data_IF_378548460189
#
_entry.id   IF_378548460189
#
_cell.length_a   1.000
_cell.length_b   1.000
_cell.length_c   1.000
_cell.angle_alpha   90.00
_cell.angle_beta   90.00
_cell.angle_gamma   90.00
#
_symmetry.space_group_name_H-M   'P 1'
#
loop_
_entity.id
_entity.type
_entity.pdbx_description
1 polymer ?
#
# COMPACT_ATOMS: atom_id res chain seq x y z
N UNK A 1 26.79 -2.23 26.07
CA UNK A 1 25.47 -1.78 25.60
C UNK A 1 24.82 -0.74 25.57
N UNK A 2 24.36 -0.12 24.80
CA UNK A 2 23.46 1.56 24.53
C UNK A 2 24.51 2.45 24.39
N UNK A 3 25.02 2.51 22.56
CA UNK A 3 24.83 3.79 22.23
C UNK A 3 24.67 3.58 20.36
N UNK A 4 23.38 2.88 20.01
CA UNK A 4 22.82 2.85 18.78
C UNK A 4 21.80 3.86 18.47
N UNK A 5 21.37 4.60 19.87
CA UNK A 5 20.16 5.59 19.30
C UNK A 5 20.41 7.15 18.53
N UNK A 6 22.04 7.69 18.87
CA UNK A 6 22.51 8.72 18.57
C UNK A 6 22.45 9.14 16.89
N UNK A 7 22.92 7.71 16.19
CA UNK A 7 22.98 7.74 14.97
C UNK A 7 21.93 7.89 14.01
N UNK A 8 20.47 7.91 14.34
CA UNK A 8 19.32 7.54 13.72
C UNK A 8 18.60 9.14 13.65
N UNK A 9 19.35 10.07 14.32
CA UNK A 9 18.78 11.34 14.56
C UNK A 9 18.85 12.32 12.73
N UNK A 10 20.11 11.93 12.69
CA UNK A 10 20.60 12.64 11.22
C UNK A 10 20.21 12.11 9.96
N UNK A 11 19.90 10.83 9.35
CA UNK A 11 19.53 10.28 8.38
C UNK A 11 18.29 10.41 8.02
N UNK A 12 17.31 10.80 9.31
CA UNK A 12 15.98 10.86 9.28
C UNK A 12 15.12 11.87 8.65
N UNK A 13 16.01 13.37 8.73
CA UNK A 13 15.53 14.45 8.13
C UNK A 13 15.66 14.49 6.23
N UNK A 14 16.15 13.65 5.71
CA UNK A 14 16.23 13.60 4.45
C UNK A 14 15.12 12.73 3.10
N UNK A 15 14.33 12.07 4.08
CA UNK A 15 12.61 11.23 3.71
C UNK A 15 11.47 12.12 4.12
N UNK A 16 11.77 13.50 4.73
CA UNK A 16 10.88 14.00 5.18
C UNK A 16 10.13 15.23 4.68
N UNK A 17 10.62 15.26 3.56
CA UNK A 17 9.98 16.28 2.80
C UNK A 17 8.55 15.80 2.28
N UNK A 18 7.53 17.33 2.88
CA UNK A 18 6.14 16.39 2.94
C UNK A 18 5.60 16.52 0.91
N UNK A 19 6.63 16.46 0.26
CA UNK A 19 6.09 16.10 -1.36
C UNK A 19 6.36 15.32 -2.03
N UNK A 20 7.59 14.79 -1.08
CA UNK A 20 8.17 13.54 -1.91
C UNK A 20 8.06 12.20 -1.19
N UNK A 21 6.50 11.65 -0.38
CA UNK A 21 6.32 10.72 0.17
C UNK A 21 4.83 11.15 -0.83
N UNK A 22 3.99 11.77 -1.13
CA UNK A 22 2.99 12.61 -1.84
C UNK A 22 3.00 11.47 -3.34
N UNK A 23 3.04 11.00 -3.82
CA UNK A 23 3.24 10.20 -5.07
C UNK A 23 3.43 8.68 -4.70
N UNK A 24 3.37 8.73 -3.41
CA UNK A 24 4.09 6.83 -2.55
C UNK A 24 3.14 6.97 -1.87
N UNK A 25 2.25 7.70 -0.83
CA UNK A 25 1.10 7.71 0.19
C UNK A 25 0.21 6.51 -0.21
N UNK A 26 -0.44 6.42 -1.49
CA UNK A 26 -1.25 5.44 -2.01
C UNK A 26 -0.77 4.22 -2.52
N UNK A 27 0.49 3.99 -1.95
CA UNK A 27 1.38 2.37 -2.96
C UNK A 27 0.97 1.19 -1.77
N UNK A 28 1.15 1.85 0.09
CA UNK A 28 0.99 0.93 0.54
C UNK A 28 0.18 -0.55 0.73
N UNK A 29 -0.86 0.10 0.30
CA UNK A 29 -1.69 -1.32 0.15
C UNK A 29 -2.02 -2.30 -0.95
N UNK A 30 -1.31 -1.50 -2.12
CA UNK A 30 -0.74 -2.29 -3.32
C UNK A 30 -0.02 -3.16 -3.22
N UNK A 31 1.64 -2.21 -2.63
CA UNK A 31 2.57 -3.55 -1.56
C UNK A 31 2.29 -4.39 -1.06
N UNK A 32 1.44 -4.53 -0.10
CA UNK A 32 1.14 -5.27 1.10
C UNK A 32 0.58 -6.43 0.48
N UNK A 33 -0.63 -5.86 -0.42
CA UNK A 33 -1.18 -6.72 -1.39
C UNK A 33 -0.56 -7.52 -2.44
N UNK A 34 0.75 -7.28 -2.70
CA UNK A 34 1.75 -7.88 -3.59
C UNK A 34 0.81 -7.60 -5.29
N UNK A 35 0.71 -6.61 -5.34
CA UNK A 35 -0.36 -5.92 -6.55
C UNK A 35 0.62 -4.93 -7.17
N UNK A 36 1.83 -4.37 -6.64
CA UNK A 36 2.58 -3.22 -7.37
C UNK A 36 3.63 -4.14 -8.52
N UNK A 37 3.68 -3.79 -9.88
CA UNK A 37 4.81 -4.65 -10.95
C UNK A 37 5.68 -4.73 -10.26
N UNK A 38 7.20 -5.34 -10.35
CA UNK A 38 8.38 -5.36 -9.84
C UNK A 38 8.81 -3.90 -9.52
N UNK A 39 9.23 -3.16 -10.79
CA UNK A 39 9.62 -1.79 -10.61
C UNK A 39 9.42 -1.08 -10.04
N UNK A 40 8.01 -0.75 -10.10
CA UNK A 40 7.27 0.06 -8.98
C UNK A 40 7.64 -0.35 -7.26
N UNK A 41 7.88 -1.73 -7.06
CA UNK A 41 7.96 -2.85 -5.97
C UNK A 41 9.45 -2.22 -5.22
N UNK A 42 10.32 -1.81 -6.30
CA UNK A 42 11.86 -1.97 -5.99
C UNK A 42 11.64 -0.27 -5.95
N UNK A 43 11.08 0.94 -6.74
CA UNK A 43 11.36 1.83 -6.56
C UNK A 43 10.70 1.88 -5.12
N UNK A 44 9.42 1.96 -4.46
CA UNK A 44 9.08 1.84 -3.00
C UNK A 44 9.65 1.58 -2.01
N UNK A 45 10.15 0.29 -2.16
CA UNK A 45 10.98 -0.36 -1.17
C UNK A 45 12.79 0.50 -1.08
N UNK A 46 13.14 1.35 -2.08
CA UNK A 46 13.63 2.71 -2.37
C UNK A 46 13.72 3.40 -0.92
N UNK A 47 12.41 4.02 -1.64
CA UNK A 47 11.56 5.26 -0.59
C UNK A 47 11.48 4.78 0.82
N UNK A 48 11.08 3.53 1.40
CA UNK A 48 10.52 2.97 2.73
C UNK A 48 12.01 2.73 3.35
N UNK A 49 13.07 2.94 2.85
CA UNK A 49 14.42 3.03 3.09
C UNK A 49 14.72 4.53 4.11
N UNK A 50 13.93 5.59 3.63
CA UNK A 50 14.31 6.95 4.10
C UNK A 50 12.77 7.15 4.59
N UNK A 51 11.37 6.74 4.26
CA UNK A 51 10.09 7.86 5.29
C UNK A 51 9.61 6.97 5.98
N UNK A 52 9.76 7.61 7.03
CA UNK A 52 8.99 6.76 8.14
C UNK A 52 7.46 6.83 8.08
N UNK A 53 7.00 7.89 7.30
CA UNK A 53 5.64 8.30 6.98
C UNK A 53 4.84 6.57 6.56
N UNK A 54 5.54 6.33 5.12
CA UNK A 54 5.15 5.75 4.22
C UNK A 54 5.55 4.39 4.91
N UNK A 55 6.44 3.81 6.15
CA UNK A 55 6.47 3.15 6.82
C UNK A 55 5.27 2.41 7.69
N UNK A 56 5.09 3.49 8.37
CA UNK A 56 4.32 3.65 9.34
C UNK A 56 2.85 3.06 8.34
N UNK A 57 2.30 3.02 7.16
CA UNK A 57 1.16 3.07 6.58
C UNK A 57 1.12 1.81 6.15
N UNK A 58 2.29 0.94 5.71
CA UNK A 58 2.95 -0.29 5.48
C UNK A 58 2.23 -1.39 6.79
N UNK A 59 3.10 -0.73 7.94
CA UNK A 59 3.19 -1.33 9.19
C UNK A 59 1.51 -1.07 9.61
N UNK A 60 0.61 -0.54 9.46
CA UNK A 60 -0.75 -0.25 9.93
C UNK A 60 -1.56 -1.21 8.91
N UNK A 61 -0.66 -1.82 7.57
CA UNK A 61 -1.61 -2.41 7.20
C UNK A 61 -1.42 -4.35 6.90
N UNK A 62 -0.04 -4.10 7.53
CA UNK A 62 0.43 -5.64 7.36
C UNK A 62 0.53 -6.64 7.75
N UNK A 63 -1.47 -6.79 8.64
CA UNK A 63 -1.92 -7.99 8.82
C UNK A 63 -3.46 -8.57 8.26
N UNK A 64 -3.05 -7.21 7.14
CA UNK A 64 -4.16 -7.28 5.81
C UNK A 64 -4.64 -8.82 5.25
N UNK A 65 -3.01 -9.21 4.73
CA UNK A 65 -2.93 -10.74 3.78
C UNK A 65 -3.32 -11.15 4.64
N UNK A 66 -3.09 -11.87 5.89
CA UNK A 66 -3.32 -12.59 7.02
C UNK A 66 -4.52 -13.10 7.08
N UNK A 67 -5.38 -11.45 7.41
CA UNK A 67 -7.14 -11.51 7.68
C UNK A 67 -7.65 -11.74 6.34
N UNK A 68 -7.29 -12.10 5.19
CA UNK A 68 -7.60 -12.04 4.00
C UNK A 68 -7.73 -13.59 3.60
N UNK A 69 -6.64 -14.22 3.89
CA UNK A 69 -6.10 -15.44 3.86
C UNK A 69 -7.42 -16.75 4.39
N UNK A 70 -7.98 -16.07 5.27
CA UNK A 70 -9.18 -17.12 5.64
C UNK A 70 -10.05 -17.30 4.79
N UNK A 71 -10.34 -16.70 3.82
CA UNK A 71 -11.34 -16.61 2.65
C UNK A 71 -10.62 -17.66 1.72
N UNK A 72 -11.13 -18.93 1.61
CA UNK A 72 -11.34 -19.66 0.44
C UNK A 72 -11.73 -18.82 -0.99
N UNK A 73 -11.04 -19.37 -2.32
CA UNK A 73 -11.89 -19.05 -3.34
C UNK A 73 -13.47 -19.18 -3.84
N UNK A 74 -14.32 -19.79 -3.06
CA UNK A 74 -15.36 -19.86 -3.25
C UNK A 74 -16.20 -18.72 -2.81
N UNK A 75 -15.59 -18.23 -1.69
CA UNK A 75 -16.31 -17.32 -0.68
C UNK A 75 -16.15 -15.65 -1.18
N UNK A 76 -14.68 -15.75 -2.00
CA UNK A 76 -14.04 -14.57 -2.83
C UNK A 76 -14.98 -14.48 -3.72
N UNK A 77 -15.30 -15.30 -4.37
CA UNK A 77 -15.96 -15.70 -5.89
C UNK A 77 -17.44 -14.84 -5.50
N UNK A 78 -17.75 -15.39 -4.68
CA UNK A 78 -19.33 -14.90 -4.19
C UNK A 78 -19.00 -13.25 -4.01
N UNK A 79 -18.01 -12.95 -3.40
CA UNK A 79 -17.99 -11.84 -2.89
C UNK A 79 -18.14 -10.78 -4.34
N UNK A 80 -16.77 -10.87 -5.02
CA UNK A 80 -16.94 -10.66 -6.74
C UNK A 80 -18.12 -10.65 -7.18
N UNK A 81 -19.02 -11.82 -7.39
CA UNK A 81 -20.23 -11.80 -7.96
C UNK A 81 -21.53 -10.56 -7.25
N UNK A 82 -21.24 -10.55 -6.05
CA UNK A 82 -22.90 -9.64 -5.80
C UNK A 82 -22.32 -8.50 -5.89
N UNK A 83 -21.07 -7.87 -6.78
CA UNK A 83 -20.85 -6.59 -6.55
C UNK A 83 -21.22 -6.74 -8.13
N UNK A 84 -21.12 -7.48 -9.06
CA UNK A 84 -21.66 -7.53 -10.32
C UNK A 84 -23.41 -7.05 -10.48
N UNK A 85 -24.01 -6.80 -9.37
CA UNK A 85 -25.80 -6.75 -10.00
C UNK A 85 -26.11 -5.14 -9.53
N UNK A 86 -25.02 -4.62 -8.84
CA UNK A 86 -25.03 -3.02 -8.92
C UNK A 86 -24.46 -2.37 -10.18
N UNK A 87 -23.50 -2.38 -10.94
CA UNK A 87 -23.31 -1.64 -11.85
C UNK A 87 -24.21 -2.08 -13.16
N UNK A 88 -25.54 -1.92 -13.09
CA UNK A 88 -26.46 -1.65 -14.42
C UNK A 88 -26.70 -0.22 -14.47
N UNK A 89 -25.47 0.75 -14.52
CA UNK A 89 -26.58 2.01 -15.34
C UNK A 89 -26.09 2.09 -16.67
N UNK A 90 -26.98 2.10 -17.36
CA UNK A 90 -26.98 2.62 -18.66
C UNK A 90 -26.18 3.91 -19.10
N UNK A 91 -25.73 4.16 -19.65
CA UNK A 91 -25.19 5.73 -20.22
C UNK A 91 -25.18 5.41 -21.74
N UNK A 92 -26.20 6.05 -22.26
CA UNK A 92 -26.16 5.97 -23.44
C UNK A 92 -25.43 7.72 -24.02
N UNK A 93 -24.60 7.59 -24.87
CA UNK A 93 -23.63 8.57 -25.02
C UNK A 93 -24.32 9.53 -26.21
N UNK A 94 -24.29 10.87 -25.78
CA UNK A 94 -25.07 11.99 -26.67
C UNK A 94 -24.51 11.94 -28.34
N UNK A 95 -25.05 12.44 -29.48
CA UNK A 95 -24.72 12.11 -30.29
C UNK A 95 -23.51 13.51 -30.98
#
# INVERSE_FOLDING_TARGET
MTRVVELHRADSARGQLPNECSDYVMWDAAYVLDSLSEDDRREFEAHLGGCTVCRKAVVELSDMPALLAVLNRGEVAAIVGGSRSAESRTGTGPT
#
